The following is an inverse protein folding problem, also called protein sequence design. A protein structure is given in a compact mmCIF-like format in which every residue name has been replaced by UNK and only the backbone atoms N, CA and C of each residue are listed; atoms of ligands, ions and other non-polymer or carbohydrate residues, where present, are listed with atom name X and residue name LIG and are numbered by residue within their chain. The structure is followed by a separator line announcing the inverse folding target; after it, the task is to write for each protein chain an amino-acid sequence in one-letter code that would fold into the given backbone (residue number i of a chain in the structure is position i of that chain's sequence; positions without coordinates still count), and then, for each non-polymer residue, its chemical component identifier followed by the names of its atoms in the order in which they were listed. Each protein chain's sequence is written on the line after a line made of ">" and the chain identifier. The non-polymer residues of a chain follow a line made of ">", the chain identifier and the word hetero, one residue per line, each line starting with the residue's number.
data_IF_257410080665
#
_entry.id   IF_257410080665
#
_cell.length_a   1.000
_cell.length_b   1.000
_cell.length_c   1.000
_cell.angle_alpha   90.00
_cell.angle_beta   90.00
_cell.angle_gamma   90.00
#
_symmetry.space_group_name_H-M   'P 1'
#
loop_
_entity.id
_entity.type
_entity.pdbx_description
1 polymer ?
#
# COMPACT_ATOMS: atom_id res chain seq x y z
N UNK A 1 -0.61 -52.96 -12.88
CA UNK A 1 -1.40 -52.73 -13.58
C UNK A 1 -2.37 -51.06 -12.80
N UNK A 2 -1.66 -50.05 -12.80
CA UNK A 2 -3.03 -49.12 -13.54
C UNK A 2 -3.83 -48.72 -12.89
N UNK A 3 -4.26 -47.37 -12.21
CA UNK A 3 -3.66 -46.19 -12.76
C UNK A 3 -4.02 -45.20 -11.72
N UNK A 4 -3.35 -44.21 -11.35
CA UNK A 4 -3.50 -42.97 -11.63
C UNK A 4 -4.66 -42.27 -11.73
N UNK A 5 -4.99 -41.32 -10.80
CA UNK A 5 -5.36 -39.78 -11.65
C UNK A 5 -5.68 -39.04 -10.30
N UNK A 6 -5.18 -38.02 -10.05
CA UNK A 6 -5.53 -36.66 -8.81
C UNK A 6 -5.17 -35.47 -8.59
N UNK A 7 -4.46 -35.42 -10.04
CA UNK A 7 -3.26 -33.97 -10.00
C UNK A 7 -3.96 -32.55 -8.88
N UNK A 8 -3.20 -31.85 -8.34
CA UNK A 8 -3.56 -30.74 -7.51
C UNK A 8 -3.23 -29.53 -8.85
N UNK A 9 -4.41 -28.81 -8.65
CA UNK A 9 -4.46 -27.73 -9.49
C UNK A 9 -3.19 -26.89 -9.07
N UNK A 10 -2.75 -26.40 -10.11
CA UNK A 10 -2.12 -25.84 -10.06
C UNK A 10 -2.39 -24.23 -10.45
N UNK A 11 -2.87 -23.65 -9.54
CA UNK A 11 -3.25 -21.75 -9.42
C UNK A 11 -2.28 -21.11 -9.98
N UNK A 12 -2.49 -20.54 -11.41
CA UNK A 12 -2.18 -19.77 -11.95
C UNK A 12 -0.73 -19.33 -11.39
N UNK A 13 0.21 -19.07 -11.41
CA UNK A 13 0.90 -17.77 -11.22
C UNK A 13 1.70 -17.23 -11.81
N UNK A 14 0.54 -16.29 -13.33
CA UNK A 14 1.35 -15.42 -14.28
C UNK A 14 0.12 -14.53 -14.50
N UNK A 15 0.78 -13.40 -14.95
CA UNK A 15 0.15 -12.19 -15.33
C UNK A 15 0.26 -10.89 -14.25
N UNK A 16 1.34 -11.08 -13.06
CA UNK A 16 1.38 -9.94 -12.44
C UNK A 16 2.82 -9.06 -12.78
N UNK A 17 3.80 -10.17 -13.39
CA UNK A 17 5.03 -9.75 -13.80
C UNK A 17 5.23 -9.21 -14.93
N UNK A 18 4.64 -9.21 -16.11
CA UNK A 18 4.19 -8.60 -17.18
C UNK A 18 3.67 -6.98 -17.18
N UNK A 19 2.99 -6.90 -16.39
CA UNK A 19 2.34 -6.08 -16.15
C UNK A 19 3.09 -4.31 -15.52
N UNK A 20 4.01 -5.05 -14.72
CA UNK A 20 5.10 -4.54 -13.73
C UNK A 20 6.62 -3.87 -15.17
N UNK A 21 6.71 -5.07 -15.59
CA UNK A 21 7.72 -4.58 -16.88
C UNK A 21 7.83 -3.10 -17.71
N UNK A 22 6.25 -3.65 -18.29
CA UNK A 22 5.94 -2.08 -19.25
C UNK A 22 6.25 -0.98 -18.64
N UNK A 23 5.22 -0.92 -17.15
CA UNK A 23 5.46 0.13 -16.57
C UNK A 23 6.76 0.94 -15.67
N UNK A 24 7.76 -0.39 -15.42
CA UNK A 24 9.36 0.14 -15.15
C UNK A 24 9.58 0.68 -16.26
N UNK A 25 9.29 0.20 -17.32
CA UNK A 25 10.01 1.22 -19.05
C UNK A 25 9.28 2.99 -18.57
N UNK A 26 8.47 2.81 -18.24
CA UNK A 26 7.55 4.16 -18.32
C UNK A 26 7.41 5.07 -16.70
N UNK A 27 8.96 4.10 -16.26
CA UNK A 27 8.52 5.26 -14.65
C UNK A 27 7.44 5.24 -13.79
N UNK A 28 6.70 4.49 -14.13
CA UNK A 28 5.48 3.93 -13.41
C UNK A 28 5.81 3.45 -11.99
N UNK A 29 5.93 3.69 -10.48
CA UNK A 29 6.28 3.33 -9.71
C UNK A 29 7.47 4.11 -9.11
N UNK A 30 8.20 4.93 -9.85
CA UNK A 30 9.56 5.75 -8.85
C UNK A 30 9.19 6.10 -8.05
N UNK A 31 9.73 6.52 -6.77
CA UNK A 31 9.67 7.42 -6.03
C UNK A 31 10.25 9.17 -6.83
N UNK A 32 8.95 9.81 -6.95
CA UNK A 32 9.30 11.30 -7.23
C UNK A 32 10.39 12.30 -6.97
N UNK A 33 11.58 12.72 -7.63
CA UNK A 33 13.28 13.26 -6.79
C UNK A 33 13.10 13.74 -6.11
N UNK A 34 12.05 15.04 -5.94
CA UNK A 34 11.66 15.87 -4.69
C UNK A 34 11.34 14.75 -3.45
N UNK A 35 10.57 13.45 -3.23
CA UNK A 35 10.35 13.59 -2.36
C UNK A 35 11.10 12.46 -1.90
N UNK A 36 12.21 11.96 -3.02
CA UNK A 36 13.44 10.92 -2.21
C UNK A 36 14.48 12.04 -1.98
N UNK A 37 15.14 13.53 -2.25
CA UNK A 37 15.16 14.32 -1.58
C UNK A 37 14.82 14.46 -0.15
N UNK A 38 13.75 14.65 0.06
CA UNK A 38 13.09 14.94 1.41
C UNK A 38 13.85 13.66 2.51
N UNK A 39 13.57 12.24 1.98
CA UNK A 39 13.92 11.02 2.77
C UNK A 39 15.71 11.27 2.63
N UNK A 40 16.03 11.33 1.65
CA UNK A 40 17.52 11.31 2.09
C UNK A 40 18.05 11.90 2.97
N UNK A 41 18.31 13.26 3.56
CA UNK A 41 18.64 13.34 5.17
C UNK A 41 18.00 12.54 5.98
N UNK A 42 16.85 12.11 6.15
CA UNK A 42 16.38 11.00 6.90
C UNK A 42 17.18 9.84 7.11
N UNK A 43 17.90 9.41 6.27
CA UNK A 43 18.55 8.19 6.46
C UNK A 43 17.92 7.00 5.76
N UNK A 44 17.74 6.76 4.51
CA UNK A 44 16.65 5.41 3.95
C UNK A 44 17.28 4.25 4.21
N UNK A 45 16.75 3.69 5.05
CA UNK A 45 16.98 2.00 5.46
C UNK A 45 16.72 0.79 4.25
N UNK A 46 15.16 1.12 3.42
CA UNK A 46 14.80 0.36 2.60
C UNK A 46 14.13 1.31 1.53
N UNK A 47 14.53 1.21 0.24
CA UNK A 47 13.92 1.65 -0.30
C UNK A 47 13.37 0.79 -1.50
N UNK A 48 12.51 0.53 -2.12
CA UNK A 48 11.33 -0.23 -2.54
C UNK A 48 10.50 0.43 -4.00
N UNK A 49 11.01 0.38 -5.62
CA UNK A 49 10.08 1.40 -6.08
C UNK A 49 9.75 -0.09 -7.37
N UNK A 50 8.32 0.77 -7.94
CA UNK A 50 7.39 -0.41 -8.51
C UNK A 50 6.74 -1.66 -7.84
N UNK A 51 6.50 -1.35 -6.77
CA UNK A 51 5.99 -2.50 -5.68
C UNK A 51 4.71 -2.72 -5.89
N UNK A 52 4.19 -3.45 -6.74
CA UNK A 52 2.54 -4.21 -6.66
C UNK A 52 1.98 -4.16 -5.45
N UNK A 53 1.19 -3.21 -5.39
CA UNK A 53 -0.09 -3.19 -4.54
C UNK A 53 -1.01 -3.70 -4.82
N UNK A 54 -1.53 -4.64 -4.04
CA UNK A 54 -3.27 -4.84 -3.91
C UNK A 54 -3.84 -4.29 -3.31
N UNK A 55 -4.87 -3.62 -3.89
CA UNK A 55 -6.23 -2.98 -2.84
C UNK A 55 -7.49 -3.76 -3.37
N UNK A 56 -7.42 -3.97 -2.17
CA UNK A 56 -8.92 -4.64 -1.88
C UNK A 56 -9.69 -3.78 -1.33
N UNK A 57 -11.05 -3.44 -1.53
CA UNK A 57 -12.22 -2.94 -0.73
C UNK A 57 -13.83 -3.38 -1.07
N UNK A 58 -14.04 -3.38 0.04
CA UNK A 58 -16.01 -3.61 -0.05
C UNK A 58 -16.61 -3.38 0.90
N UNK A 59 -17.17 -2.40 0.69
CA UNK A 59 -17.94 -1.61 1.55
C UNK A 59 -19.33 -0.52 0.80
N UNK A 60 -19.65 0.39 1.44
CA UNK A 60 -20.02 1.71 1.03
C UNK A 60 -19.48 3.07 1.81
N UNK A 61 -19.10 3.91 0.61
CA UNK A 61 -19.22 5.73 1.15
C UNK A 61 -20.41 6.22 0.38
N UNK A 62 -19.63 7.44 0.48
CA UNK A 62 -20.95 8.46 -0.09
C UNK A 62 -20.22 8.65 -1.38
N UNK A 63 -21.07 8.07 -2.59
CA UNK A 63 -20.86 8.63 -4.25
C UNK A 63 -20.25 6.60 -4.56
N UNK A 64 -20.31 5.73 -3.75
CA UNK A 64 -19.82 4.60 -4.03
C UNK A 64 -19.95 3.46 -3.39
N UNK A 65 -20.56 2.34 -3.58
CA UNK A 65 -20.59 0.89 -2.72
C UNK A 65 -20.45 0.04 -3.82
N UNK A 66 -19.68 -0.84 -3.34
CA UNK A 66 -18.80 -2.26 -3.79
C UNK A 66 -18.83 -3.28 -2.76
N UNK A 67 -19.76 -4.69 -3.56
CA UNK A 67 -19.63 -6.14 -2.79
C UNK A 67 -18.27 -6.57 -2.54
N UNK A 68 -17.15 -5.88 -3.87
CA UNK A 68 -16.11 -6.61 -3.44
C UNK A 68 -15.29 -6.05 -4.84
N UNK A 69 -14.18 -5.01 -4.74
CA UNK A 69 -13.40 -4.43 -5.36
C UNK A 69 -11.77 -4.61 -5.20
N UNK A 70 -11.06 -5.35 -6.25
CA UNK A 70 -9.56 -5.29 -6.39
C UNK A 70 -9.29 -4.78 -7.13
N UNK A 71 -8.22 -4.24 -6.99
CA UNK A 71 -7.27 -3.34 -7.90
C UNK A 71 -5.63 -3.47 -7.59
N UNK A 72 -5.13 -3.93 -8.45
CA UNK A 72 -3.65 -3.59 -8.72
C UNK A 72 -3.31 -2.27 -8.81
N UNK A 73 -2.54 -2.11 -8.26
CA UNK A 73 -1.71 -0.47 -8.28
C UNK A 73 -0.31 -0.93 -8.15
N UNK A 74 0.48 0.37 -8.65
CA UNK A 74 2.34 0.30 -8.65
C UNK A 74 2.02 1.64 -7.06
N UNK A 75 3.57 1.34 -6.53
CA UNK A 75 3.66 1.86 -5.68
C UNK A 75 5.40 2.27 -5.06
N UNK A 76 5.59 2.86 -4.62
CA UNK A 76 6.86 2.76 -3.69
C UNK A 76 6.90 2.68 -2.58
N UNK A 77 7.49 2.00 -1.74
CA UNK A 77 7.81 2.08 -0.08
C UNK A 77 9.22 1.76 0.42
N UNK A 78 8.98 3.22 1.26
CA UNK A 78 10.58 3.69 1.79
C UNK A 78 10.12 3.53 3.22
N UNK A 79 11.38 3.15 3.86
CA UNK A 79 11.55 2.89 5.41
C UNK A 79 12.89 4.08 5.41
N UNK A 80 12.69 4.79 6.51
CA UNK A 80 13.74 5.28 6.91
C UNK A 80 13.96 5.72 8.34
N UNK A 81 15.14 6.16 8.93
CA UNK A 81 14.92 5.82 10.25
C UNK A 81 14.14 7.11 11.39
N UNK A 82 12.81 7.80 10.28
CA UNK A 82 11.99 8.60 10.94
C UNK A 82 10.80 8.57 10.52
N UNK A 83 10.68 7.32 9.34
CA UNK A 83 9.00 7.23 9.18
C UNK A 83 9.05 6.05 8.31
N UNK A 84 7.85 5.50 7.76
CA UNK A 84 7.25 4.74 6.88
C UNK A 84 6.73 5.42 5.87
N UNK A 85 7.13 5.46 4.35
CA UNK A 85 6.47 5.83 3.49
C UNK A 85 5.84 5.02 2.28
N UNK A 86 4.71 4.90 1.99
CA UNK A 86 4.21 4.14 0.97
C UNK A 86 3.63 5.08 0.12
N UNK A 87 3.54 4.93 -1.08
CA UNK A 87 2.74 5.76 -2.55
C UNK A 87 2.18 4.58 -3.02
N UNK A 88 0.76 5.38 -3.72
CA UNK A 88 0.17 4.54 -4.43
C UNK A 88 0.11 5.71 -5.92
N UNK A 89 0.59 4.91 -6.88
CA UNK A 89 0.38 5.52 -7.86
C UNK A 89 -0.69 4.77 -9.25
N UNK A 90 -1.30 5.66 -9.78
CA UNK A 90 -2.41 5.39 -10.60
C UNK A 90 -2.31 5.81 -12.11
N UNK A 91 -1.11 6.88 -12.03
CA UNK A 91 -0.81 7.36 -13.15
C UNK A 91 0.67 7.78 -13.11
N UNK A 92 1.53 8.12 -14.29
CA UNK A 92 2.77 8.18 -14.43
C UNK A 92 2.86 9.22 -13.42
N UNK A 93 4.01 9.84 -13.08
CA UNK A 93 4.62 10.87 -12.40
C UNK A 93 3.67 11.69 -11.18
N UNK A 94 2.65 11.01 -10.47
CA UNK A 94 1.87 11.46 -9.61
C UNK A 94 1.33 10.13 -8.62
N UNK A 95 2.05 10.14 -7.49
CA UNK A 95 2.31 9.41 -6.53
C UNK A 95 1.48 9.94 -5.84
N UNK A 96 0.47 9.42 -4.98
CA UNK A 96 0.04 9.74 -3.70
C UNK A 96 0.36 9.08 -2.39
N UNK A 97 0.34 9.87 -1.43
CA UNK A 97 1.11 9.59 -0.19
C UNK A 97 0.04 8.47 0.26
N UNK A 98 -0.10 7.41 0.31
CA UNK A 98 -1.09 6.44 0.81
C UNK A 98 -0.45 6.06 2.14
N UNK A 99 0.30 6.08 2.82
CA UNK A 99 0.95 5.90 3.94
C UNK A 99 2.43 6.87 4.56
N UNK A 100 2.15 7.57 5.08
CA UNK A 100 3.27 8.81 5.87
C UNK A 100 3.38 8.72 7.06
N UNK A 101 3.64 7.93 7.91
CA UNK A 101 4.13 7.96 9.50
C UNK A 101 4.93 7.78 10.07
N UNK A 102 5.25 8.73 10.92
CA UNK A 102 6.85 9.30 11.73
C UNK A 102 6.75 8.11 12.61
N UNK A 103 7.81 7.70 13.06
CA UNK A 103 7.75 6.90 14.20
C UNK A 103 8.16 7.34 15.58
N UNK A 104 7.70 8.77 15.95
CA UNK A 104 7.85 9.62 16.77
C UNK A 104 6.53 10.10 16.88
N UNK A 105 5.29 9.86 16.14
CA UNK A 105 4.03 10.44 16.08
C UNK A 105 3.42 9.48 17.07
N UNK A 106 1.78 9.87 17.66
CA UNK A 106 1.23 8.92 18.32
C UNK A 106 0.58 7.70 17.45
N UNK A 107 0.73 6.56 17.92
CA UNK A 107 0.50 5.54 17.09
C UNK A 107 -1.11 5.32 17.77
N UNK A 108 -1.72 5.76 17.15
CA UNK A 108 -3.28 5.84 16.85
C UNK A 108 -3.95 6.29 15.79
N UNK A 109 -5.30 5.81 15.93
CA UNK A 109 -6.13 5.83 14.74
C UNK A 109 -6.45 4.62 13.92
N UNK A 110 -7.38 4.54 13.24
CA UNK A 110 -8.32 3.78 12.51
C UNK A 110 -7.57 2.70 11.53
N UNK A 111 -6.54 2.91 11.19
CA UNK A 111 -5.53 2.17 9.90
C UNK A 111 -4.21 1.97 10.85
N UNK A 112 -4.89 0.14 10.34
CA UNK A 112 -3.75 -0.13 10.64
C UNK A 112 -2.03 -0.89 9.95
N UNK A 113 -1.49 -0.47 9.89
CA UNK A 113 -0.01 -0.72 9.26
C UNK A 113 0.80 -1.83 10.04
N UNK A 114 0.82 -2.94 8.90
CA UNK A 114 1.77 -4.29 9.65
C UNK A 114 2.93 -4.47 8.42
N UNK A 115 4.32 -4.66 8.81
CA UNK A 115 5.58 -4.69 8.21
C UNK A 115 6.15 -5.88 8.35
N UNK A 116 6.22 -6.58 7.58
CA UNK A 116 6.48 -7.85 7.40
C UNK A 116 8.11 -8.48 6.41
N UNK A 117 8.69 -9.15 6.56
CA UNK A 117 9.27 -9.69 5.47
C UNK A 117 8.59 -9.77 4.00
N UNK A 118 7.62 -9.95 3.74
CA UNK A 118 6.93 -10.23 2.45
C UNK A 118 6.55 -8.98 2.03
N UNK A 119 6.99 -7.20 2.81
CA UNK A 119 6.60 -6.21 2.26
C UNK A 119 5.34 -5.48 3.38
N UNK A 120 4.52 -4.17 3.32
CA UNK A 120 3.66 -3.96 4.27
C UNK A 120 2.36 -4.13 4.30
N UNK A 121 1.62 -4.35 4.62
CA UNK A 121 0.04 -4.89 4.73
C UNK A 121 -0.63 -3.33 5.76
N UNK A 122 -1.90 -3.33 4.98
CA UNK A 122 -2.35 -1.63 5.64
C UNK A 122 -4.00 -2.75 5.50
N UNK A 123 -4.76 -2.46 6.58
CA UNK A 123 -6.01 -2.77 6.33
C UNK A 123 -6.66 -1.27 7.58
N UNK A 124 -8.01 -1.20 7.01
CA UNK A 124 -8.56 -0.13 7.88
C UNK A 124 -10.45 -0.83 7.75
N UNK A 125 -11.02 -0.74 9.27
CA UNK A 125 -12.32 -0.77 9.12
C UNK A 125 -13.09 1.10 8.66
N UNK A 126 -13.53 1.39 7.22
CA UNK A 126 -13.89 2.14 6.92
C UNK A 126 -14.52 3.15 7.98
N UNK A 127 -15.73 2.32 8.64
CA UNK A 127 -16.55 2.85 9.54
C UNK A 127 -15.71 3.19 10.69
N UNK A 128 -14.84 3.13 10.68
CA UNK A 128 -13.82 3.76 12.25
C UNK A 128 -13.51 5.23 11.64
N UNK A 129 -13.26 5.31 10.54
CA UNK A 129 -12.79 6.50 9.90
C UNK A 129 -13.97 7.91 9.73
N UNK A 130 -14.83 7.25 9.38
CA UNK A 130 -16.46 8.20 9.30
C UNK A 130 -17.36 7.02 9.65
N UNK A 131 -18.32 7.47 10.23
CA UNK A 131 -19.55 7.04 10.20
C UNK A 131 -20.55 6.78 9.46
N UNK A 132 -20.55 7.39 8.16
CA UNK A 132 -21.36 7.26 6.76
C UNK A 132 -20.66 6.56 6.29
N UNK A 133 -19.64 5.53 6.42
CA UNK A 133 -18.78 4.65 5.72
C UNK A 133 -19.51 3.49 6.64
N UNK A 134 -19.33 2.81 5.58
CA UNK A 134 -19.06 0.76 5.64
C UNK A 134 -18.25 -0.30 5.28
N UNK A 135 -17.36 -0.52 5.40
CA UNK A 135 -16.83 -2.20 5.47
C UNK A 135 -15.41 -1.92 5.66
N UNK A 136 -14.74 -2.64 4.83
CA UNK A 136 -13.17 -2.68 4.96
C UNK A 136 -12.56 -2.20 3.70
N UNK A 137 -11.29 -1.69 3.88
CA UNK A 137 -10.65 -1.26 3.22
C UNK A 137 -8.63 -1.99 3.73
N UNK A 138 -8.03 -3.12 2.40
CA UNK A 138 -7.05 -3.54 2.67
C UNK A 138 -5.94 -3.34 1.30
N UNK A 139 -4.56 -3.00 1.94
CA UNK A 139 -3.53 -2.86 0.64
C UNK A 139 -2.16 -3.37 1.13
N UNK A 140 -1.76 -4.30 0.20
CA UNK A 140 -0.61 -4.98 0.25
C UNK A 140 0.65 -4.65 -0.94
N UNK A 141 1.35 -3.77 -0.10
CA UNK A 141 2.53 -3.32 -1.18
C UNK A 141 3.33 -5.04 -0.90
N UNK A 142 3.50 -6.01 -2.14
CA UNK A 142 4.36 -7.03 -2.20
C UNK A 142 6.13 -6.56 -2.33
N UNK A 143 6.70 -6.21 -1.19
CA UNK A 143 7.73 -6.30 -2.10
C UNK A 143 8.75 -7.12 -0.88
N UNK A 144 10.19 -7.52 -0.93
CA UNK A 144 10.99 -8.19 -0.05
C UNK A 144 11.32 -6.83 1.06
N UNK A 145 11.57 -6.82 2.35
CA UNK A 145 12.37 -6.62 3.45
C UNK A 145 13.49 -7.06 3.96
N UNK A 146 14.47 -6.80 3.53
CA UNK A 146 15.55 -7.65 4.30
C UNK A 146 15.21 -7.58 5.74
N UNK A 147 15.63 -8.66 6.72
CA UNK A 147 15.29 -8.56 8.14
C UNK A 147 16.13 -7.96 8.48
N UNK A 148 17.52 -7.22 8.26
CA UNK A 148 18.11 -6.65 8.88
C UNK A 148 17.36 -5.06 9.03
N UNK A 149 17.10 -4.84 8.23
CA UNK A 149 15.73 -3.57 8.06
C UNK A 149 14.68 -3.40 9.30
N UNK A 150 13.48 -4.98 8.93
CA UNK A 150 12.93 -4.83 9.92
C UNK A 150 13.30 -5.10 11.25
N UNK A 151 14.72 -5.45 11.99
CA UNK A 151 15.27 -5.39 13.21
C UNK A 151 15.35 -3.94 13.44
N UNK A 152 15.79 -2.86 12.10
CA UNK A 152 16.28 -1.60 12.82
C UNK A 152 15.20 -0.55 12.89
N UNK A 153 14.01 -1.35 12.32
CA UNK A 153 12.60 0.16 12.69
C UNK A 153 12.42 0.06 14.41
N UNK A 154 11.99 1.09 14.51
CA UNK A 154 11.36 0.86 15.82
C UNK A 154 10.28 0.24 16.33
N UNK A 155 8.84 -0.01 15.31
CA UNK A 155 7.48 -1.17 15.25
C UNK A 155 7.69 -1.38 14.39
N UNK A 156 7.07 -2.53 13.99
CA UNK A 156 6.54 -3.36 13.10
C UNK A 156 4.76 -3.31 12.85
N UNK A 157 4.60 -3.00 13.55
CA UNK A 157 2.88 -2.55 13.71
C UNK A 157 2.71 -1.03 14.27
N UNK A 158 1.71 -0.36 13.14
CA UNK A 158 1.70 1.20 13.32
C UNK A 158 0.10 1.40 13.57
N UNK A 159 -0.32 2.37 14.18
CA UNK A 159 -1.74 2.45 13.84
C UNK A 159 -1.14 4.21 13.26
N UNK A 160 -2.33 4.71 12.72
CA UNK A 160 -2.10 6.08 11.67
C UNK A 160 -3.77 6.98 11.42
N UNK A 161 -3.50 7.82 11.76
CA UNK A 161 -5.30 8.42 12.21
C UNK A 161 -4.97 8.95 10.50
N UNK A 162 -6.36 8.74 9.57
CA UNK A 162 -6.38 9.36 8.57
C UNK A 162 -7.66 10.38 8.41
N UNK A 163 -7.72 11.24 7.42
CA UNK A 163 -8.84 11.75 7.48
C UNK A 163 -9.85 11.05 5.82
N UNK A 164 -11.24 11.18 5.99
CA UNK A 164 -12.04 10.72 5.42
C UNK A 164 -11.72 10.57 3.87
N UNK A 165 -11.08 11.56 3.39
CA UNK A 165 -10.86 11.96 2.26
C UNK A 165 -9.78 11.26 1.53
N UNK A 166 -8.74 10.36 2.59
CA UNK A 166 -7.87 9.77 2.28
C UNK A 166 -8.72 8.32 1.65
N UNK A 167 -10.00 7.46 2.20
CA UNK A 167 -10.52 6.37 1.93
C UNK A 167 -11.62 7.18 0.66
N UNK A 168 -12.00 7.76 0.66
CA UNK A 168 -13.17 8.57 -0.74
C UNK A 168 -11.89 8.55 -2.04
N UNK A 169 -10.55 9.15 -1.69
CA UNK A 169 -9.49 8.65 -3.00
C UNK A 169 -8.97 7.61 -3.36
N UNK A 170 -8.78 6.68 -1.90
CA UNK A 170 -8.47 5.47 -2.14
C UNK A 170 -9.52 4.97 -3.34
N UNK A 171 -10.51 4.65 -3.01
CA UNK A 171 -11.89 4.31 -3.81
C UNK A 171 -12.18 4.45 -5.25
N UNK A 172 -11.56 5.95 -5.50
CA UNK A 172 -11.34 6.81 -6.79
C UNK A 172 -12.95 7.94 -6.61
N UNK A 173 -13.27 7.94 -5.28
CA UNK A 173 -14.35 9.18 -5.45
C UNK A 173 -13.80 10.49 -5.38
N UNK A 174 -14.34 11.81 -6.16
CA UNK A 174 -13.51 12.88 -6.28
C UNK A 174 -13.66 13.56 -5.00
N UNK A 175 -12.58 13.82 -3.80
CA UNK A 175 -12.35 14.31 -2.69
C UNK A 175 -11.66 15.65 -2.60
N UNK A 176 -12.08 16.86 -1.90
CA UNK A 176 -11.18 17.97 -2.08
C UNK A 176 -9.76 17.76 -1.45
N UNK A 177 -9.06 17.96 -2.07
CA UNK A 177 -7.29 18.38 -1.93
C UNK A 177 -7.46 18.86 -0.30
N UNK A 178 -6.44 18.42 0.85
CA UNK A 178 -6.36 18.36 1.98
C UNK A 178 -5.42 19.91 1.52
N UNK A 179 -5.78 21.09 2.68
CA UNK A 179 -5.03 22.35 1.97
C UNK A 179 -3.82 22.52 2.48
#
# INVERSE_FOLDING_TARGET
>A
MLEQSGSPLRRGRYCAGMAVILRRILGIGKLPADMRAELEPEGILHLAEFVPVTFRFSGSVPGMAAKGNIRSYVGALVLTSQRVLGTLSTVPKVAGRAIDKRWDEPDEGPVKADLSASGLAVEVDVSQVDPGFSGRLSMHYKTAIPEAVLTTVPRRSLLLTVPREWVLRAVGVPAPRPA
#
